data_IF_277518472550
#
_entry.id   IF_277518472550
#
_cell.length_a   1.000
_cell.length_b   1.000
_cell.length_c   1.000
_cell.angle_alpha   90.00
_cell.angle_beta   90.00
_cell.angle_gamma   90.00
#
_symmetry.space_group_name_H-M   'P 1'
#
loop_
_entity.id
_entity.type
_entity.pdbx_description
1 polymer ?
#
# COMPACT_ATOMS: atom_id res chain seq x y z
N UNK A 1 -59.10 -11.39 -47.37
CA UNK A 1 -57.71 -12.58 -47.01
C UNK A 1 -57.33 -11.73 -46.38
N UNK A 2 -56.20 -10.48 -47.13
CA UNK A 2 -54.71 -10.12 -46.55
C UNK A 2 -55.20 -9.46 -45.43
N UNK A 3 -56.44 -8.95 -45.14
CA UNK A 3 -56.35 -8.09 -44.26
C UNK A 3 -56.53 -8.68 -42.88
N UNK A 4 -57.37 -9.77 -42.50
CA UNK A 4 -57.39 -10.56 -41.44
C UNK A 4 -55.71 -11.08 -41.34
N UNK A 5 -54.87 -12.06 -42.12
CA UNK A 5 -53.91 -11.88 -42.29
C UNK A 5 -52.96 -10.90 -41.07
N UNK A 6 -53.56 -9.91 -41.38
CA UNK A 6 -52.69 -8.41 -41.21
C UNK A 6 -53.27 -8.49 -39.32
N UNK A 7 -54.29 -8.43 -39.41
CA UNK A 7 -54.57 -8.13 -38.36
C UNK A 7 -54.63 -9.55 -37.21
N UNK A 8 -54.60 -10.38 -37.61
CA UNK A 8 -54.01 -11.77 -36.69
C UNK A 8 -52.28 -11.59 -36.37
N UNK A 9 -51.41 -11.38 -37.05
CA UNK A 9 -50.01 -10.48 -36.92
C UNK A 9 -49.91 -9.64 -35.54
N UNK A 10 -50.85 -8.72 -36.27
CA UNK A 10 -50.70 -7.59 -35.05
C UNK A 10 -50.95 -8.10 -33.75
N UNK A 11 -52.13 -9.18 -33.41
CA UNK A 11 -52.66 -9.81 -32.15
C UNK A 11 -51.49 -10.36 -31.88
N UNK A 12 -50.74 -11.02 -32.59
CA UNK A 12 -50.09 -11.85 -32.09
C UNK A 12 -48.31 -11.27 -31.48
N UNK A 13 -48.35 -10.28 -32.28
CA UNK A 13 -47.20 -9.31 -31.61
C UNK A 13 -47.64 -8.56 -30.00
N UNK A 14 -49.12 -8.23 -30.48
CA UNK A 14 -49.42 -7.70 -28.85
C UNK A 14 -49.16 -8.38 -27.81
N UNK A 15 -49.38 -10.33 -28.48
CA UNK A 15 -49.01 -11.25 -27.18
C UNK A 15 -47.75 -11.78 -26.60
N UNK A 16 -47.13 -11.59 -27.71
CA UNK A 16 -45.21 -11.36 -27.40
C UNK A 16 -45.07 -10.28 -26.66
N UNK A 17 -45.69 -9.08 -26.84
CA UNK A 17 -44.98 -7.96 -26.09
C UNK A 17 -45.69 -8.12 -24.41
N UNK A 18 -47.36 -8.56 -24.65
CA UNK A 18 -47.36 -8.97 -23.04
C UNK A 18 -46.46 -10.02 -22.68
N UNK A 19 -46.50 -11.09 -23.29
CA UNK A 19 -45.32 -12.32 -22.68
C UNK A 19 -43.99 -11.50 -22.25
N UNK A 20 -43.43 -11.08 -22.89
CA UNK A 20 -42.06 -10.13 -22.66
C UNK A 20 -42.05 -8.89 -21.40
N UNK A 21 -43.64 -8.64 -21.30
CA UNK A 21 -43.67 -7.85 -19.87
C UNK A 21 -44.00 -8.25 -18.80
N UNK A 22 -44.56 -9.22 -19.06
CA UNK A 22 -45.02 -10.71 -17.65
C UNK A 22 -43.77 -10.52 -17.74
N UNK A 23 -42.65 -11.44 -18.53
CA UNK A 23 -41.30 -12.05 -18.11
C UNK A 23 -40.46 -10.89 -17.49
N UNK A 24 -40.31 -9.83 -18.00
CA UNK A 24 -39.69 -8.99 -17.28
C UNK A 24 -40.03 -7.93 -16.17
N UNK A 25 -41.83 -8.42 -15.17
CA UNK A 25 -42.01 -8.17 -14.39
C UNK A 25 -41.61 -9.48 -13.41
N UNK A 26 -41.79 -10.56 -13.79
CA UNK A 26 -41.62 -11.85 -13.18
C UNK A 26 -39.78 -11.81 -12.78
N UNK A 27 -39.04 -11.27 -13.54
CA UNK A 27 -37.68 -11.43 -13.32
C UNK A 27 -37.28 -10.23 -12.50
N UNK A 28 -37.96 -9.23 -12.68
CA UNK A 28 -37.50 -7.73 -11.63
C UNK A 28 -38.29 -8.41 -10.12
N UNK A 29 -39.46 -9.39 -10.11
CA UNK A 29 -40.10 -9.64 -8.57
C UNK A 29 -39.14 -10.75 -8.51
N UNK A 30 -38.83 -11.69 -9.16
CA UNK A 30 -37.30 -12.81 -8.36
C UNK A 30 -36.19 -12.00 -8.18
N UNK A 31 -35.70 -11.03 -8.86
CA UNK A 31 -34.51 -10.11 -8.24
C UNK A 31 -34.88 -9.44 -6.95
N UNK A 32 -35.81 -8.79 -6.91
CA UNK A 32 -36.64 -8.50 -5.63
C UNK A 32 -36.54 -9.52 -4.32
N UNK A 33 -37.01 -10.54 -4.66
CA UNK A 33 -37.34 -11.37 -3.57
C UNK A 33 -35.88 -12.19 -3.47
N UNK A 34 -34.84 -12.34 -4.24
CA UNK A 34 -33.44 -12.67 -3.82
C UNK A 34 -33.08 -11.63 -2.84
N UNK A 35 -33.13 -10.36 -3.31
CA UNK A 35 -32.61 -9.17 -2.06
C UNK A 35 -33.68 -9.45 -0.73
N UNK A 36 -34.50 -9.63 -0.77
CA UNK A 36 -35.41 -9.69 0.58
C UNK A 36 -35.13 -10.87 1.06
N UNK A 37 -35.15 -11.99 0.48
CA UNK A 37 -34.41 -13.42 1.15
C UNK A 37 -33.34 -13.37 1.62
N UNK A 38 -32.32 -12.50 1.15
CA UNK A 38 -30.85 -12.40 1.57
C UNK A 38 -31.12 -11.37 2.92
N UNK A 39 -32.33 -11.07 3.36
CA UNK A 39 -32.37 -10.32 4.56
C UNK A 39 -32.78 -11.55 5.99
N UNK A 40 -32.59 -12.48 5.75
CA UNK A 40 -32.21 -13.83 6.48
C UNK A 40 -31.04 -13.78 7.25
N UNK A 41 -31.08 -12.39 7.59
CA UNK A 41 -29.91 -12.22 8.88
C UNK A 41 -27.95 -12.65 8.73
N UNK A 42 -27.65 -12.94 7.73
CA UNK A 42 -26.32 -12.57 7.10
C UNK A 42 -26.32 -11.50 6.78
N UNK A 43 -26.49 -10.61 7.40
CA UNK A 43 -26.01 -8.97 7.31
C UNK A 43 -24.64 -9.21 6.35
N UNK A 44 -24.36 -8.52 5.18
CA UNK A 44 -23.20 -8.30 4.68
C UNK A 44 -22.34 -7.76 5.72
N UNK A 45 -21.50 -7.89 6.12
CA UNK A 45 -20.84 -8.31 7.12
C UNK A 45 -19.82 -6.74 6.99
N UNK A 46 -20.57 -5.59 6.94
CA UNK A 46 -20.29 -5.02 6.72
C UNK A 46 -19.22 -4.35 8.00
N UNK A 47 -17.94 -5.31 8.47
CA UNK A 47 -16.76 -5.21 9.52
C UNK A 47 -16.15 -4.46 8.80
N UNK A 48 -16.19 -2.96 7.92
CA UNK A 48 -15.25 -2.13 7.76
C UNK A 48 -15.58 -1.03 9.36
N UNK A 49 -15.36 -2.44 10.09
CA UNK A 49 -15.52 -1.15 11.16
C UNK A 49 -13.73 -0.63 11.26
N UNK A 50 -13.98 0.86 10.56
CA UNK A 50 -12.89 1.85 10.69
C UNK A 50 -12.22 1.87 12.03
N UNK A 51 -12.70 1.44 13.25
CA UNK A 51 -11.96 1.31 14.39
C UNK A 51 -10.73 0.56 14.54
N UNK A 52 -9.85 1.34 14.07
CA UNK A 52 -8.60 1.08 13.71
C UNK A 52 -7.82 1.85 12.84
N UNK A 53 -7.75 3.26 13.05
CA UNK A 53 -6.25 3.81 13.15
C UNK A 53 -5.35 3.77 14.21
N UNK A 54 -4.90 2.20 13.27
CA UNK A 54 -3.48 1.79 13.96
C UNK A 54 -2.63 3.23 12.14
N UNK A 55 -1.78 3.22 12.50
CA UNK A 55 -1.12 4.70 12.06
C UNK A 55 -0.02 3.03 11.26
N UNK A 56 -0.54 1.99 10.31
CA UNK A 56 -0.23 0.82 9.74
C UNK A 56 -0.13 0.76 8.33
N UNK A 57 -0.25 2.12 7.59
CA UNK A 57 -0.40 2.32 6.36
C UNK A 57 0.51 1.71 5.76
N UNK A 58 0.03 0.49 4.86
CA UNK A 58 0.90 -0.41 4.36
C UNK A 58 1.80 0.24 3.63
N UNK A 59 3.25 -0.25 3.87
CA UNK A 59 4.07 0.28 3.44
C UNK A 59 4.52 -0.31 1.66
N UNK A 60 3.36 -0.76 0.52
CA UNK A 60 3.37 -1.60 -0.11
C UNK A 60 2.49 -1.32 -1.05
N UNK A 61 1.24 -0.42 -1.13
CA UNK A 61 -0.42 -0.07 -1.09
C UNK A 61 0.08 1.29 -1.84
N UNK A 62 0.67 2.20 -2.26
CA UNK A 62 1.04 3.21 -2.96
C UNK A 62 0.61 2.86 -4.71
N UNK A 63 0.18 3.52 -5.55
CA UNK A 63 -0.49 3.64 -6.55
C UNK A 63 1.02 3.82 -7.50
N UNK A 64 1.86 4.17 -7.25
CA UNK A 64 3.34 4.05 -7.44
C UNK A 64 4.41 2.97 -7.40
N UNK A 65 3.56 2.02 -6.72
CA UNK A 65 4.52 0.77 -6.75
C UNK A 65 3.93 -0.24 -7.67
N UNK A 66 2.80 0.05 -8.26
CA UNK A 66 1.64 -0.66 -9.53
C UNK A 66 2.90 -1.38 -10.39
N UNK A 67 3.30 -2.18 -10.69
CA UNK A 67 4.36 -3.27 -11.93
C UNK A 67 5.47 -2.56 -11.35
N UNK A 68 6.25 -2.43 -10.00
CA UNK A 68 7.68 -2.46 -10.10
C UNK A 68 7.79 -4.04 -9.40
N UNK A 69 9.31 -3.97 -9.89
CA UNK A 69 9.77 -5.19 -8.64
C UNK A 69 9.77 -5.24 -7.48
N UNK A 70 9.37 -6.48 -6.87
CA UNK A 70 9.73 -6.43 -5.39
C UNK A 70 10.34 -6.19 -4.86
N UNK A 71 11.86 -6.18 -5.56
CA UNK A 71 12.65 -5.92 -4.71
C UNK A 71 12.52 -3.88 -4.88
N UNK A 72 12.36 -3.08 -6.05
CA UNK A 72 12.33 -2.01 -5.98
C UNK A 72 11.13 -1.70 -4.92
N UNK A 73 10.12 -2.24 -4.52
CA UNK A 73 9.34 -1.76 -3.77
C UNK A 73 9.15 -2.00 -2.70
N UNK A 74 10.78 -3.22 -1.92
CA UNK A 74 11.13 -3.08 -0.63
C UNK A 74 12.27 -1.69 -0.36
N UNK A 75 13.04 -1.58 -1.91
CA UNK A 75 13.88 -0.20 -1.44
C UNK A 75 13.06 1.28 -1.09
N UNK A 76 11.76 0.94 -1.69
CA UNK A 76 10.57 2.72 -1.41
C UNK A 76 10.30 2.45 -0.30
N UNK A 77 9.50 1.40 0.03
CA UNK A 77 9.14 0.90 1.42
C UNK A 77 10.36 1.61 2.12
N UNK A 78 11.62 0.79 2.26
CA UNK A 78 12.57 1.18 3.44
C UNK A 78 12.65 2.69 3.62
N UNK A 79 12.81 3.64 1.93
CA UNK A 79 13.17 4.94 2.41
C UNK A 79 12.06 6.05 3.16
N UNK A 80 10.77 5.64 2.72
CA UNK A 80 9.67 6.00 3.22
C UNK A 80 9.68 5.65 4.52
N UNK A 81 9.60 4.55 5.52
CA UNK A 81 9.60 3.95 6.63
C UNK A 81 10.86 5.30 7.18
N UNK A 82 11.95 5.13 6.77
CA UNK A 82 13.11 6.05 7.28
C UNK A 82 12.82 7.46 7.44
N UNK A 83 11.66 8.15 6.56
CA UNK A 83 11.51 9.22 6.21
C UNK A 83 10.34 9.82 7.07
N UNK A 84 9.69 8.74 7.72
CA UNK A 84 8.45 8.93 8.76
C UNK A 84 9.22 8.42 9.99
N UNK A 85 10.16 7.82 10.05
CA UNK A 85 10.88 7.92 11.64
C UNK A 85 11.34 8.99 11.80
N UNK A 86 12.18 9.89 10.72
CA UNK A 86 12.94 11.25 10.93
C UNK A 86 11.88 12.05 10.85
N UNK A 87 10.33 12.21 10.66
CA UNK A 87 9.28 12.99 10.57
C UNK A 87 8.60 13.06 12.22
N UNK A 88 8.54 11.95 12.26
CA UNK A 88 7.85 11.26 13.81
C UNK A 88 9.09 12.11 14.66
N UNK A 89 9.97 11.26 15.39
CA UNK A 89 10.99 11.66 16.11
C UNK A 89 12.46 11.93 15.53
N UNK A 90 12.74 13.09 14.86
CA UNK A 90 13.82 13.20 14.26
C UNK A 90 15.09 12.96 15.30
N UNK A 91 14.97 13.32 16.55
CA UNK A 91 16.25 13.02 17.43
C UNK A 91 16.23 11.43 17.86
N UNK A 92 14.90 10.76 17.82
CA UNK A 92 15.76 9.08 17.84
C UNK A 92 15.96 8.78 16.77
N UNK A 93 15.83 9.25 15.64
CA UNK A 93 16.10 8.80 14.49
C UNK A 93 17.56 8.95 14.28
N UNK A 94 17.82 10.48 14.66
CA UNK A 94 19.59 10.89 14.51
C UNK A 94 20.39 9.82 15.41
N UNK A 95 19.63 9.56 16.84
CA UNK A 95 20.20 8.31 17.70
C UNK A 95 20.89 7.21 16.86
N UNK A 96 19.42 6.79 16.13
CA UNK A 96 19.91 5.80 15.65
C UNK A 96 20.76 5.40 14.24
N UNK A 97 20.87 6.89 13.32
CA UNK A 97 21.96 7.11 12.57
C UNK A 97 23.20 6.41 12.78
N UNK A 98 23.33 7.40 13.89
CA UNK A 98 25.17 7.24 14.63
C UNK A 98 25.02 6.14 15.30
N UNK A 99 24.71 5.06 15.08
CA UNK A 99 24.81 3.61 15.71
C UNK A 99 24.84 2.75 14.81
N UNK A 100 24.21 2.98 13.79
CA UNK A 100 24.44 2.42 12.23
C UNK A 100 25.93 2.85 12.08
N UNK A 101 26.11 4.24 11.74
CA UNK A 101 27.54 4.32 11.28
C UNK A 101 28.48 4.01 12.24
N UNK A 102 28.46 4.16 13.57
CA UNK A 102 29.75 3.92 14.65
C UNK A 102 29.89 2.49 14.42
N UNK A 103 28.67 1.39 14.27
CA UNK A 103 28.69 -0.38 13.97
C UNK A 103 29.19 -0.57 12.57
N UNK A 104 29.04 0.60 11.64
CA UNK A 104 29.55 0.57 10.22
C UNK A 104 31.62 0.75 10.20
N UNK A 105 31.87 1.65 11.12
CA UNK A 105 32.87 2.01 11.14
C UNK A 105 33.40 1.07 12.17
N UNK A 106 33.15 0.00 13.17
CA UNK A 106 33.80 -0.91 13.81
C UNK A 106 33.76 -1.91 12.77
N UNK A 107 32.74 -1.93 12.07
CA UNK A 107 32.86 -3.45 10.75
C UNK A 107 34.33 -2.94 10.15
N UNK A 108 34.32 -1.97 9.44
CA UNK A 108 35.73 -1.50 8.15
C UNK A 108 36.39 -1.67 9.43
N UNK A 109 37.07 -1.52 10.90
CA UNK A 109 38.21 -1.29 11.49
C UNK A 109 38.40 -2.69 11.33
N UNK A 110 37.38 -3.88 11.87
CA UNK A 110 37.26 -5.16 11.83
C UNK A 110 38.09 -5.85 10.76
N UNK A 111 37.29 -5.31 9.13
CA UNK A 111 37.66 -6.08 8.01
C UNK A 111 39.27 -5.30 7.52
N UNK A 112 39.83 -4.18 8.42
CA UNK A 112 41.16 -3.59 7.64
C UNK A 112 41.74 -4.83 8.61
N UNK A 113 41.40 -4.88 9.64
CA UNK A 113 42.49 -5.59 10.78
C UNK A 113 43.04 -7.43 10.41
N UNK A 114 41.42 -8.01 9.38
CA UNK A 114 41.38 -9.04 8.58
C UNK A 114 41.94 -9.25 7.39
N UNK A 115 42.44 -8.14 6.78
CA UNK A 115 42.36 -7.41 5.36
C UNK A 115 41.44 -8.22 4.08
N UNK A 116 40.08 -8.26 4.84
CA UNK A 116 39.21 -8.47 4.06
C UNK A 116 38.51 -7.56 3.31
N UNK A 117 38.86 -7.53 1.69
CA UNK A 117 38.59 -6.49 0.90
C UNK A 117 37.22 -6.33 0.50
N UNK A 118 36.31 -7.45 0.45
CA UNK A 118 35.34 -7.06 0.27
C UNK A 118 34.71 -6.76 1.21
N UNK A 119 34.20 -6.90 2.74
CA UNK A 119 34.32 -6.48 3.81
C UNK A 119 34.54 -5.39 3.93
N UNK A 120 35.41 -4.67 3.91
CA UNK A 120 36.26 -3.15 3.56
C UNK A 120 35.12 -2.53 2.84
N UNK A 121 34.90 -2.83 1.74
CA UNK A 121 34.00 -2.11 0.83
C UNK A 121 32.66 -1.73 0.98
N UNK A 122 32.26 -3.08 1.72
CA UNK A 122 30.72 -2.88 1.71
C UNK A 122 30.68 -1.96 3.23
N UNK A 123 31.47 -1.92 4.15
CA UNK A 123 31.52 -1.28 5.08
C UNK A 123 31.98 0.12 5.13
N UNK A 124 32.64 0.62 4.14
CA UNK A 124 32.35 2.01 3.41
C UNK A 124 30.97 1.96 2.63
N UNK A 125 30.76 1.24 1.94
CA UNK A 125 29.07 1.56 1.68
C UNK A 125 28.40 2.00 2.51
N UNK A 126 28.64 1.62 3.52
CA UNK A 126 27.34 1.66 4.59
C UNK A 126 27.55 2.64 5.53
N UNK A 127 28.78 3.43 5.37
CA UNK A 127 29.10 4.51 6.12
C UNK A 127 28.66 5.91 5.18
N UNK A 128 28.92 5.89 3.72
CA UNK A 128 28.49 6.39 2.50
C UNK A 128 27.12 6.18 2.91
N UNK A 129 26.07 5.42 2.75
CA UNK A 129 25.06 5.29 2.32
C UNK A 129 24.20 6.43 4.09
N UNK A 130 24.89 6.31 5.22
CA UNK A 130 24.23 6.90 6.17
C UNK A 130 24.64 8.14 6.31
N UNK A 131 25.72 8.80 5.09
CA UNK A 131 25.84 10.19 4.59
C UNK A 131 25.24 10.71 4.02
N UNK A 132 24.67 10.10 2.64
CA UNK A 132 24.30 10.35 1.56
C UNK A 132 22.43 10.69 2.35
N UNK A 133 21.75 9.51 3.38
CA UNK A 133 20.46 9.88 3.72
C UNK A 133 20.75 11.45 5.05
N UNK A 134 21.68 11.39 5.86
CA UNK A 134 21.92 12.78 6.26
C UNK A 134 21.49 14.19 5.60
N UNK A 135 22.56 14.06 4.15
CA UNK A 135 22.35 15.07 3.24
C UNK A 135 20.81 15.28 2.79
N UNK A 136 20.01 14.19 2.62
CA UNK A 136 18.67 14.31 2.35
C UNK A 136 17.99 15.02 3.42
N UNK A 137 18.59 14.72 4.41
CA UNK A 137 17.57 15.90 5.51
C UNK A 137 17.94 17.01 5.76
N UNK A 138 19.05 17.39 4.72
CA UNK A 138 20.20 18.93 5.19
C UNK A 138 20.63 18.43 6.11
N UNK A 139 20.78 17.47 6.68
CA UNK A 139 22.09 17.43 7.71
C UNK A 139 23.77 17.01 7.64
N UNK A 140 24.42 17.46 8.24
CA UNK A 140 25.78 16.83 7.93
C UNK A 140 25.87 16.02 8.96
N UNK A 141 27.21 15.04 8.70
CA UNK A 141 27.73 14.34 9.86
C UNK A 141 27.57 14.96 11.43
N UNK A 142 28.03 16.31 11.45
CA UNK A 142 28.62 17.16 12.58
C UNK A 142 27.04 17.05 13.54
N UNK A 143 25.74 17.39 12.55
CA UNK A 143 24.47 17.23 13.41
C UNK A 143 24.26 15.73 14.21
N UNK A 144 24.90 14.70 13.61
CA UNK A 144 25.19 13.22 14.86
C UNK A 144 25.71 13.19 15.76
N UNK A 145 26.67 14.56 16.09
CA UNK A 145 27.11 14.74 17.06
C UNK A 145 27.09 15.69 17.56
N UNK A 146 26.44 17.09 17.31
CA UNK A 146 25.52 17.89 17.94
C UNK A 146 24.40 17.31 19.14
N UNK A 147 23.39 16.33 18.06
CA UNK A 147 22.49 15.82 18.65
C UNK A 147 23.01 14.66 20.17
N UNK A 148 24.66 14.97 20.42
CA UNK A 148 25.09 13.85 21.91
C UNK A 148 25.36 14.91 22.30
N UNK A 149 25.35 16.25 22.30
CA UNK A 149 25.84 17.14 23.17
C UNK A 149 24.70 18.23 23.95
N UNK A 150 23.91 18.00 23.15
CA UNK A 150 22.61 18.37 23.52
C UNK A 150 21.50 17.83 25.22
N UNK A 151 22.36 16.59 25.41
CA UNK A 151 22.09 16.19 26.87
C UNK A 151 23.07 15.89 28.16
N UNK A 152 23.19 17.50 28.02
CA UNK A 152 24.20 17.74 29.41
C UNK A 152 23.54 18.33 30.67
#
# INVERSE_FOLDING_TARGET
VARVAAAAAAAAELSKRREAEETARANREWIMRRYDDDDDGRGTDDDWDASGSDDGGSDHDSLEDFGLDPEEIERRAFVRRRRRAYDSDPAAHLRRMRTERDEARRRASVAKATRDKPAQKAAGESVRAVAEELARYGLTEAALEAAARGRS
#
